data_IF_592599059533
#
_entry.id   IF_592599059533
#
_cell.length_a   1.000
_cell.length_b   1.000
_cell.length_c   1.000
_cell.angle_alpha   90.00
_cell.angle_beta   90.00
_cell.angle_gamma   90.00
#
_symmetry.space_group_name_H-M   'P 1'
#
loop_
_entity.id
_entity.type
_entity.pdbx_description
1 polymer ?
#
# COMPACT_ATOMS: atom_id res chain seq x y z
N UNK A 1 -7.71 3.76 -34.38
CA UNK A 1 -6.34 3.08 -34.79
C UNK A 1 -5.97 4.10 -33.65
N UNK A 2 -5.00 2.45 -32.51
CA UNK A 2 -4.58 2.65 -31.32
C UNK A 2 -2.87 2.71 -32.18
N UNK A 3 -2.12 4.18 -31.32
CA UNK A 3 -0.71 4.35 -31.75
C UNK A 3 0.22 3.39 -30.85
N UNK A 4 1.00 2.56 -31.42
CA UNK A 4 1.66 1.53 -30.78
C UNK A 4 2.94 2.76 -29.84
N UNK A 5 3.25 2.27 -28.34
CA UNK A 5 4.29 2.81 -27.87
C UNK A 5 5.28 2.66 -28.78
N UNK A 6 6.46 3.71 -28.46
CA UNK A 6 7.57 3.98 -29.25
C UNK A 6 8.31 3.35 -28.34
N UNK A 7 9.93 2.85 -28.58
CA UNK A 7 10.61 2.25 -27.79
C UNK A 7 11.19 3.27 -26.57
N UNK A 8 11.44 4.37 -27.02
CA UNK A 8 11.45 5.08 -26.23
C UNK A 8 10.44 5.85 -25.16
N UNK A 9 8.98 5.97 -25.05
CA UNK A 9 7.92 5.38 -24.01
C UNK A 9 8.12 4.19 -23.65
N UNK A 10 8.68 3.13 -23.97
CA UNK A 10 8.72 2.09 -23.08
C UNK A 10 10.33 2.15 -22.25
N UNK A 11 11.02 2.71 -23.13
CA UNK A 11 11.65 2.92 -21.74
C UNK A 11 11.86 3.84 -20.77
N UNK A 12 11.07 4.90 -20.78
CA UNK A 12 10.79 5.67 -20.12
C UNK A 12 9.96 5.30 -18.76
N UNK A 13 8.36 4.53 -19.66
CA UNK A 13 7.78 3.98 -18.43
C UNK A 13 8.62 2.63 -17.72
N UNK A 14 9.19 1.92 -18.36
CA UNK A 14 9.81 1.00 -17.54
C UNK A 14 11.05 1.61 -16.47
N UNK A 15 11.24 2.87 -16.92
CA UNK A 15 12.94 3.29 -15.14
C UNK A 15 11.73 3.60 -14.27
N UNK A 16 10.64 4.77 -14.53
CA UNK A 16 10.01 5.32 -13.95
C UNK A 16 8.81 4.10 -13.14
N UNK A 17 8.91 3.07 -13.58
CA UNK A 17 8.49 1.82 -12.42
C UNK A 17 9.78 1.39 -11.26
N UNK A 18 10.67 1.12 -12.63
CA UNK A 18 12.17 0.34 -11.76
C UNK A 18 12.61 1.24 -10.65
N UNK A 19 12.93 2.02 -10.83
CA UNK A 19 13.50 3.39 -9.61
C UNK A 19 12.75 3.22 -8.86
N UNK A 20 11.63 4.24 -9.01
CA UNK A 20 10.66 4.15 -7.44
C UNK A 20 10.64 2.78 -6.91
N UNK A 21 10.26 1.36 -7.76
CA UNK A 21 9.99 0.11 -7.02
C UNK A 21 11.26 0.25 -6.05
N UNK A 22 12.70 -0.17 -6.52
CA UNK A 22 13.96 -0.20 -5.78
C UNK A 22 13.75 0.41 -4.19
N UNK A 23 13.71 2.04 -4.88
CA UNK A 23 13.89 2.84 -3.58
C UNK A 23 12.61 2.41 -2.78
N UNK A 24 11.91 2.03 -2.68
CA UNK A 24 10.39 1.25 -2.31
C UNK A 24 10.41 0.40 -1.64
N UNK A 25 11.34 -0.61 -2.02
CA UNK A 25 11.44 -1.70 -1.60
C UNK A 25 12.95 -1.82 -0.27
N UNK A 26 13.41 -0.51 -0.81
CA UNK A 26 14.95 -0.31 0.20
C UNK A 26 13.96 0.05 1.32
N UNK A 27 13.54 1.33 1.01
CA UNK A 27 12.17 1.86 2.12
C UNK A 27 11.68 1.03 3.46
N UNK A 28 10.79 0.09 2.43
CA UNK A 28 10.12 -0.85 3.22
C UNK A 28 11.02 -1.98 4.19
N UNK A 29 12.21 -2.31 3.66
CA UNK A 29 13.22 -3.61 4.37
C UNK A 29 13.53 -2.65 5.29
N UNK A 30 13.81 -1.33 5.70
CA UNK A 30 14.38 -0.31 6.54
C UNK A 30 13.43 -0.39 7.62
N UNK A 31 11.85 0.07 6.93
CA UNK A 31 10.99 0.02 7.93
C UNK A 31 10.87 -1.39 8.69
N UNK A 32 10.66 -2.26 7.81
CA UNK A 32 10.57 -3.64 8.31
C UNK A 32 11.48 -4.27 9.37
N UNK A 33 12.81 -3.77 9.55
CA UNK A 33 14.33 -3.88 10.23
C UNK A 33 13.79 -3.34 11.49
N UNK A 34 13.46 -1.82 11.29
CA UNK A 34 13.08 -0.73 12.38
C UNK A 34 11.94 -1.68 13.16
N UNK A 35 10.66 -1.82 13.11
CA UNK A 35 9.99 -2.63 13.68
C UNK A 35 10.08 -3.60 14.15
N UNK A 36 10.51 -4.80 13.43
CA UNK A 36 11.24 -6.19 14.04
C UNK A 36 12.01 -5.87 15.15
N UNK A 37 12.88 -5.35 15.16
CA UNK A 37 13.68 -4.91 16.84
C UNK A 37 12.54 -3.87 17.57
N UNK A 38 11.87 -3.02 17.33
CA UNK A 38 11.36 -2.30 18.46
C UNK A 38 9.55 -3.39 19.03
N UNK A 39 9.72 -4.53 18.16
CA UNK A 39 8.32 -5.24 17.91
C UNK A 39 7.92 -5.49 19.42
N UNK A 40 7.83 -5.29 20.36
CA UNK A 40 7.76 -5.55 21.19
C UNK A 40 7.11 -4.68 22.31
N UNK A 41 7.59 -3.24 21.92
CA UNK A 41 6.33 -2.09 22.12
C UNK A 41 5.65 -1.66 21.71
N UNK A 42 6.31 -1.75 19.83
CA UNK A 42 5.24 -1.29 18.96
C UNK A 42 3.96 -1.86 18.69
N UNK A 43 3.65 -4.01 19.08
CA UNK A 43 3.07 -4.47 18.86
C UNK A 43 1.57 -4.05 19.51
N UNK A 44 1.62 -3.28 20.87
CA UNK A 44 0.57 -3.15 21.80
C UNK A 44 -0.24 -1.45 21.25
N UNK A 45 0.22 -1.41 20.10
CA UNK A 45 -0.82 -0.22 19.29
C UNK A 45 -1.20 -0.47 18.49
N UNK A 46 -2.44 -0.85 18.18
CA UNK A 46 -3.40 -1.50 17.07
C UNK A 46 -2.89 -0.74 15.61
N UNK A 47 -2.35 0.79 15.43
CA UNK A 47 -1.52 1.40 14.14
C UNK A 47 -0.70 0.71 14.29
N UNK A 48 0.62 0.03 14.62
CA UNK A 48 1.71 -0.77 14.12
C UNK A 48 1.45 -2.12 13.59
N UNK A 49 0.29 -2.73 14.40
CA UNK A 49 -0.63 -4.00 14.05
C UNK A 49 -0.84 -3.75 12.43
N UNK A 50 -1.55 -3.16 12.24
CA UNK A 50 -2.10 -2.66 10.87
C UNK A 50 -1.30 -2.16 9.82
N UNK A 51 0.10 -0.97 10.31
CA UNK A 51 0.72 -1.12 9.44
C UNK A 51 1.68 -2.08 8.94
N UNK A 52 2.06 -2.68 9.66
CA UNK A 52 3.02 -4.27 9.23
C UNK A 52 2.22 -4.58 8.12
N UNK A 53 0.72 -4.88 7.78
CA UNK A 53 0.07 -5.78 7.03
C UNK A 53 -0.02 -4.67 5.89
N UNK A 54 -0.25 -3.58 5.94
CA UNK A 54 -0.03 -2.10 5.02
C UNK A 54 1.69 -2.84 4.18
N UNK A 55 2.12 -2.53 4.86
CA UNK A 55 3.67 -2.88 4.63
C UNK A 55 3.78 -4.05 4.10
N UNK A 56 3.02 -5.24 4.20
CA UNK A 56 3.16 -6.47 3.51
C UNK A 56 2.52 -6.77 2.18
N UNK A 57 1.76 -5.78 2.01
CA UNK A 57 0.59 -5.07 0.50
C UNK A 57 1.70 -4.74 -0.35
N UNK A 58 2.55 -3.11 0.35
CA UNK A 58 3.29 -2.34 -0.58
C UNK A 58 4.34 -3.42 -0.85
N UNK A 59 5.12 -3.92 0.01
CA UNK A 59 6.38 -4.94 -0.39
C UNK A 59 5.66 -6.18 -1.44
N UNK A 60 4.63 -6.17 -1.36
CA UNK A 60 4.54 -7.37 -2.12
C UNK A 60 4.03 -6.93 -3.65
N UNK A 61 3.19 -5.70 -3.47
CA UNK A 61 2.82 -5.28 -4.99
C UNK A 61 4.18 -4.40 -5.64
N UNK A 62 4.77 -3.97 -4.82
CA UNK A 62 6.48 -3.45 -5.81
C UNK A 62 7.30 -4.57 -6.11
N UNK A 63 7.23 -5.52 -5.30
CA UNK A 63 8.04 -6.91 -5.89
C UNK A 63 7.41 -7.24 -7.51
N UNK A 64 5.72 -7.60 -7.00
CA UNK A 64 5.34 -7.65 -8.12
C UNK A 64 5.20 -6.69 -9.55
N UNK A 65 5.27 -5.26 -9.44
CA UNK A 65 5.79 -4.66 -10.23
C UNK A 65 6.90 -4.42 -10.88
N UNK A 66 7.88 -4.91 -10.12
CA UNK A 66 9.60 -5.31 -10.74
C UNK A 66 9.71 -6.83 -11.44
N UNK A 67 8.72 -7.35 -11.13
CA UNK A 67 8.58 -8.94 -11.57
C UNK A 67 7.67 -8.88 -12.77
N UNK A 68 6.48 -7.91 -12.89
CA UNK A 68 5.54 -8.21 -14.36
C UNK A 68 5.68 -7.14 -14.76
N UNK A 69 5.35 -5.62 -14.13
CA UNK A 69 5.40 -4.64 -15.00
C UNK A 69 6.38 -4.17 -15.36
N UNK A 70 7.53 -3.85 -15.09
CA UNK A 70 8.92 -3.28 -14.92
C UNK A 70 9.28 -4.23 -16.65
N UNK A 71 8.88 -5.62 -16.37
CA UNK A 71 9.95 -6.18 -17.83
C UNK A 71 8.91 -6.31 -19.29
N UNK A 72 7.58 -6.49 -19.08
CA UNK A 72 6.81 -6.32 -19.80
C UNK A 72 6.44 -4.80 -20.37
N UNK A 73 6.93 -3.93 -19.64
CA UNK A 73 6.60 -2.35 -20.18
C UNK A 73 7.95 -2.34 -21.27
N UNK A 74 8.92 -2.60 -20.79
CA UNK A 74 10.61 -2.13 -21.19
C UNK A 74 10.31 -3.44 -22.68
N UNK A 75 10.12 -4.70 -22.65
CA UNK A 75 10.26 -5.68 -23.83
C UNK A 75 8.95 -5.62 -24.76
N UNK A 76 7.90 -5.34 -24.12
CA UNK A 76 6.39 -5.05 -25.14
C UNK A 76 5.98 -6.72 -25.10
N UNK A 77 6.71 -7.89 -24.52
CA UNK A 77 6.58 -9.43 -25.19
C UNK A 77 6.01 -9.86 -23.60
N UNK A 78 5.15 -10.82 -24.12
CA UNK A 78 4.79 -11.28 -22.80
C UNK A 78 5.59 -13.37 -22.90
N UNK A 79 6.80 -12.66 -22.37
CA UNK A 79 8.00 -14.08 -22.21
C UNK A 79 7.06 -15.27 -21.31
N UNK A 80 6.26 -14.79 -19.81
CA UNK A 80 6.23 -15.68 -19.01
C UNK A 80 5.03 -16.64 -19.78
N UNK A 81 4.42 -16.29 -20.78
CA UNK A 81 3.61 -16.93 -21.68
C UNK A 81 2.13 -16.89 -20.56
N UNK A 82 1.18 -18.55 -20.89
CA UNK A 82 0.23 -18.19 -20.25
C UNK A 82 0.04 -19.09 -18.98
N UNK A 83 1.26 -19.23 -18.47
CA UNK A 83 1.60 -19.94 -17.30
C UNK A 83 1.04 -19.72 -16.03
N UNK A 84 0.32 -20.25 -15.18
CA UNK A 84 -0.42 -19.88 -13.97
C UNK A 84 0.52 -20.11 -13.13
N UNK A 85 1.73 -20.71 -13.01
CA UNK A 85 2.66 -20.28 -11.93
C UNK A 85 3.55 -19.06 -11.84
N UNK A 86 3.70 -19.00 -13.36
CA UNK A 86 5.16 -17.48 -13.79
C UNK A 86 4.14 -16.01 -14.14
N UNK A 87 2.80 -16.27 -14.35
CA UNK A 87 2.13 -15.07 -15.04
C UNK A 87 0.93 -15.06 -13.95
N UNK A 88 -0.34 -16.23 -14.03
CA UNK A 88 -1.52 -15.58 -13.12
C UNK A 88 -1.14 -15.81 -11.72
N UNK A 89 -0.79 -16.47 -11.16
CA UNK A 89 -0.39 -16.61 -9.76
C UNK A 89 -0.14 -15.53 -9.29
N UNK A 90 1.16 -14.84 -9.39
CA UNK A 90 1.68 -13.48 -9.53
C UNK A 90 0.81 -12.51 -9.83
N UNK A 91 -0.23 -12.39 -10.65
CA UNK A 91 -1.15 -10.91 -10.58
C UNK A 91 -2.19 -11.73 -9.60
N UNK A 92 -2.53 -12.46 -9.44
CA UNK A 92 -3.60 -12.94 -8.63
C UNK A 92 -3.05 -12.18 -7.24
N UNK A 93 -1.98 -12.47 -6.42
CA UNK A 93 -0.74 -11.69 -5.30
C UNK A 93 -0.89 -10.24 -5.66
N UNK A 94 -0.74 -9.98 -6.91
CA UNK A 94 -0.86 -8.37 -6.89
C UNK A 94 -2.47 -8.20 -6.53
N UNK A 95 -3.16 -8.89 -6.99
CA UNK A 95 -4.97 -8.58 -6.71
C UNK A 95 -4.81 -8.39 -5.13
N UNK A 96 -4.47 -9.30 -4.72
CA UNK A 96 -4.53 -9.59 -3.19
C UNK A 96 -4.32 -8.48 -2.22
N UNK A 97 -2.80 -7.58 -3.40
CA UNK A 97 -2.10 -6.39 -2.14
C UNK A 97 -2.47 -5.10 -2.31
N UNK A 98 -2.86 -5.05 -3.34
CA UNK A 98 -4.04 -3.90 -3.70
C UNK A 98 -5.34 -3.72 -3.15
N UNK A 99 -5.88 -4.95 -2.77
CA UNK A 99 -7.39 -4.81 -2.80
C UNK A 99 -6.40 -4.95 -1.11
N UNK A 100 -5.95 -5.64 -0.37
CA UNK A 100 -5.51 -5.42 0.71
C UNK A 100 -4.93 -4.16 1.27
N UNK A 101 -4.13 -3.43 0.36
CA UNK A 101 -3.57 -2.09 0.80
C UNK A 101 -5.35 -1.21 1.04
N UNK A 102 -6.03 -1.44 0.23
CA UNK A 102 -7.38 -0.94 -0.05
C UNK A 102 -8.16 -1.15 1.46
N UNK A 103 -8.21 -1.90 1.58
CA UNK A 103 -9.20 -2.59 2.75
C UNK A 103 -8.88 -2.70 4.46
N UNK A 104 -7.38 -2.79 4.07
CA UNK A 104 -6.51 -2.31 5.49
C UNK A 104 -6.48 -0.80 6.03
N UNK A 105 -6.09 0.10 4.64
CA UNK A 105 -6.33 1.41 5.47
C UNK A 105 -7.76 2.02 5.37
N UNK A 106 -8.81 1.34 4.92
CA UNK A 106 -9.90 1.88 5.43
C UNK A 106 -10.26 1.00 6.87
N UNK A 107 -9.60 -0.08 6.88
CA UNK A 107 -9.80 -0.31 8.49
C UNK A 107 -8.66 0.24 9.99
N UNK A 108 -7.51 0.81 8.95
CA UNK A 108 -6.84 2.29 9.62
C UNK A 108 -8.15 3.51 10.30
N UNK A 109 -8.31 3.42 8.94
CA UNK A 109 -9.32 4.94 9.23
C UNK A 109 -10.53 4.36 10.20
N UNK A 110 -11.17 3.43 10.07
CA UNK A 110 -11.99 2.71 11.07
C UNK A 110 -11.46 2.77 12.76
N UNK A 111 -10.52 2.00 12.76
CA UNK A 111 -9.48 2.26 13.82
C UNK A 111 -9.54 3.82 14.38
N UNK A 112 -9.45 4.80 13.74
CA UNK A 112 -8.97 5.87 14.13
C UNK A 112 -10.38 6.39 14.56
N UNK A 113 -11.71 6.17 13.69
CA UNK A 113 -12.77 7.15 13.91
C UNK A 113 -13.00 6.83 15.43
N UNK A 114 -13.38 5.10 15.62
CA UNK A 114 -13.83 4.53 16.60
C UNK A 114 -13.01 5.01 17.92
N UNK A 115 -12.02 5.38 17.56
CA UNK A 115 -10.99 5.70 19.05
C UNK A 115 -11.31 7.64 19.44
N UNK A 116 -11.55 8.38 18.39
CA UNK A 116 -12.33 9.53 18.61
C UNK A 116 -13.64 9.28 18.99
N UNK A 117 -14.52 8.98 18.34
CA UNK A 117 -15.95 8.91 18.43
C UNK A 117 -16.47 8.04 19.58
N UNK A 118 -16.15 6.89 19.64
CA UNK A 118 -16.48 5.52 20.57
C UNK A 118 -15.72 5.12 21.42
N UNK A 119 -15.39 6.12 22.10
CA UNK A 119 -13.57 5.64 23.10
C UNK A 119 -14.04 3.67 23.67
N UNK A 120 -15.21 3.84 23.83
CA UNK A 120 -15.53 2.54 24.88
C UNK A 120 -15.61 1.37 23.90
N UNK A 121 -16.30 1.23 23.00
CA UNK A 121 -16.16 0.71 22.08
C UNK A 121 -14.44 -0.11 21.26
N UNK A 122 -14.38 1.31 21.29
CA UNK A 122 -12.83 1.22 20.54
C UNK A 122 -11.46 0.02 21.98
N UNK A 123 -11.63 0.81 22.92
CA UNK A 123 -11.13 0.24 23.90
C UNK A 123 -11.48 -1.91 23.85
N UNK A 124 -12.70 -2.42 23.95
CA UNK A 124 -12.99 -3.53 24.26
C UNK A 124 -12.46 -4.37 22.46
N UNK A 125 -12.80 -3.40 21.48
CA UNK A 125 -12.53 -3.76 20.41
C UNK A 125 -11.34 -4.13 20.16
N UNK A 126 -10.20 -3.13 20.00
CA UNK A 126 -8.86 -3.13 19.45
C UNK A 126 -7.47 -3.07 20.97
N UNK A 127 -8.06 -4.10 21.01
CA UNK A 127 -7.01 -4.93 21.86
C UNK A 127 -5.85 -5.73 20.93
N UNK A 128 -4.65 -5.86 21.23
CA UNK A 128 -3.98 -7.00 20.92
C UNK A 128 -4.50 -8.20 20.37
N UNK A 129 -5.01 -8.83 20.98
CA UNK A 129 -5.88 -9.98 20.16
C UNK A 129 -6.89 -9.42 19.35
N UNK A 130 -8.08 -8.42 19.65
CA UNK A 130 -8.92 -7.78 18.73
C UNK A 130 -8.49 -6.86 17.15
N UNK A 131 -7.12 -6.53 17.49
CA UNK A 131 -7.23 -6.00 16.15
C UNK A 131 -6.42 -7.11 15.42
N UNK A 132 -5.55 -8.14 16.07
CA UNK A 132 -5.23 -9.61 14.98
C UNK A 132 -6.33 -10.54 14.46
N UNK A 133 -7.65 -10.06 15.47
CA UNK A 133 -8.63 -11.24 15.02
C UNK A 133 -9.28 -10.00 13.61
N UNK A 134 -9.66 -8.97 13.96
CA UNK A 134 -10.05 -8.32 12.87
C UNK A 134 -9.46 -8.18 11.68
N UNK A 135 -8.69 -7.92 11.83
CA UNK A 135 -7.73 -7.71 10.65
C UNK A 135 -7.58 -9.02 9.78
N UNK A 136 -7.32 -10.44 10.48
CA UNK A 136 -7.52 -11.49 9.88
C UNK A 136 -8.92 -11.89 9.28
N UNK A 137 -9.85 -10.97 9.86
CA UNK A 137 -11.50 -11.17 9.03
C UNK A 137 -11.43 -10.13 8.12
N UNK A 138 -10.47 -9.34 7.61
CA UNK A 138 -10.07 -8.48 6.39
C UNK A 138 -9.40 -9.20 5.72
N UNK A 139 -8.84 -9.77 5.86
CA UNK A 139 -7.65 -10.75 4.83
C UNK A 139 -8.43 -11.47 4.03
N UNK A 140 -9.70 -12.54 4.82
CA UNK A 140 -10.44 -13.55 4.64
C UNK A 140 -11.44 -12.90 3.72
N UNK A 141 -11.99 -11.71 3.80
CA UNK A 141 -12.85 -10.85 2.80
C UNK A 141 -11.63 -10.20 1.39
N UNK A 142 -10.79 -10.13 2.15
CA UNK A 142 -9.90 -9.60 0.68
C UNK A 142 -9.82 -10.95 -0.37
N UNK A 143 -9.03 -12.13 0.37
CA UNK A 143 -9.26 -13.22 -0.62
C UNK A 143 -10.50 -13.67 -0.65
N UNK A 144 -11.87 -13.72 -0.68
CA UNK A 144 -12.81 -14.46 -0.89
C UNK A 144 -12.90 -13.49 -2.40
N UNK A 145 -12.65 -12.07 -2.29
CA UNK A 145 -13.04 -10.60 -2.92
C UNK A 145 -12.33 -11.34 -4.62
N UNK A 146 -10.63 -11.60 -4.10
CA UNK A 146 -10.22 -12.32 -5.30
C UNK A 146 -10.46 -13.24 -5.54
N UNK A 147 -10.74 -13.94 -4.85
CA UNK A 147 -11.12 -15.44 -5.62
C UNK A 147 -12.47 -15.63 -5.89
N UNK A 148 -13.30 -15.28 -5.63
CA UNK A 148 -14.86 -15.15 -6.21
C UNK A 148 -14.62 -14.24 -7.48
N UNK A 149 -13.53 -12.92 -7.71
CA UNK A 149 -13.59 -12.67 -9.22
C UNK A 149 -12.92 -13.66 -9.91
N UNK A 150 -11.80 -14.20 -9.82
CA UNK A 150 -11.11 -15.13 -10.62
C UNK A 150 -12.01 -16.59 -11.00
N UNK A 151 -12.91 -17.05 -10.18
CA UNK A 151 -14.04 -18.13 -9.93
C UNK A 151 -14.91 -17.67 -11.01
N UNK A 152 -15.83 -16.68 -11.33
CA UNK A 152 -16.64 -15.50 -11.84
C UNK A 152 -15.95 -15.36 -13.40
N UNK A 153 -14.57 -15.53 -13.88
CA UNK A 153 -14.05 -15.08 -14.88
C UNK A 153 -13.89 -13.90 -15.43
N UNK A 154 -13.45 -13.06 -14.40
CA UNK A 154 -12.81 -11.73 -14.45
C UNK A 154 -11.15 -12.07 -13.83
N UNK A 155 -10.44 -12.27 -14.29
CA UNK A 155 -8.72 -12.19 -14.62
C UNK A 155 -8.04 -11.11 -14.24
N UNK A 156 -6.70 -10.46 -13.39
CA UNK A 156 -6.33 -9.74 -13.60
C UNK A 156 -5.42 -9.92 -14.98
N UNK A 157 -5.13 -9.45 -15.32
CA UNK A 157 -3.68 -9.42 -16.36
C UNK A 157 -3.08 -7.71 -16.29
N UNK A 158 -2.09 -7.86 -17.04
CA UNK A 158 -0.89 -6.90 -17.14
C UNK A 158 -1.28 -6.45 -19.31
N UNK A 159 -1.99 -5.03 -19.30
CA UNK A 159 -1.55 -5.23 -20.92
C UNK A 159 -0.40 -4.11 -21.14
N UNK A 160 0.44 -5.41 -21.65
CA UNK A 160 1.99 -4.81 -21.63
C UNK A 160 1.81 -3.45 -22.86
N UNK A 161 1.01 -3.32 -23.88
CA UNK A 161 1.29 -2.47 -24.77
C UNK A 161 0.70 -1.66 -24.30
N UNK A 162 -0.14 -0.91 -23.39
CA UNK A 162 -1.01 0.03 -22.53
C UNK A 162 -0.54 0.30 -21.21
N UNK A 163 0.48 -0.21 -20.81
CA UNK A 163 1.16 -0.40 -19.15
C UNK A 163 0.03 -0.10 -17.89
N UNK A 164 -0.48 -0.97 -17.98
CA UNK A 164 -1.63 -1.25 -17.12
C UNK A 164 -1.88 -2.44 -16.80
N UNK A 165 -2.70 -2.78 -15.17
CA UNK A 165 -3.39 -4.16 -14.71
C UNK A 165 -4.50 -3.74 -14.96
N UNK A 166 -5.02 -4.77 -15.69
CA UNK A 166 -6.89 -4.81 -15.55
C UNK A 166 -7.52 -6.00 -15.60
N UNK A 167 -8.67 -5.76 -15.17
CA UNK A 167 -9.48 -7.31 -15.36
C UNK A 167 -10.17 -7.47 -16.47
N UNK A 168 -9.51 -8.70 -17.08
CA UNK A 168 -10.43 -9.48 -18.35
C UNK A 168 -11.47 -9.96 -17.77
N UNK A 169 -12.19 -9.54 -17.80
CA UNK A 169 -13.56 -10.65 -17.53
C UNK A 169 -14.46 -10.99 -19.02
N UNK A 170 -14.09 -12.37 -18.79
CA UNK A 170 -14.50 -13.23 -20.16
C UNK A 170 -16.75 -13.07 -20.82
N UNK A 171 -16.67 -13.32 -19.25
CA UNK A 171 -18.46 -13.60 -18.94
C UNK A 171 -19.24 -13.04 -19.14
N UNK A 172 -19.26 -11.52 -19.54
CA UNK A 172 -20.02 -10.62 -19.14
C UNK A 172 -20.84 -10.37 -20.24
N UNK A 173 -22.22 -10.89 -19.59
CA UNK A 173 -23.86 -10.31 -20.61
C UNK A 173 -24.15 -9.52 -20.40
N UNK A 174 -24.48 -8.35 -21.50
CA UNK A 174 -25.01 -6.98 -21.29
C UNK A 174 -26.40 -7.22 -20.67
N UNK A 175 -26.56 -6.00 -19.65
CA UNK A 175 -27.71 -5.94 -18.90
C UNK A 175 -28.25 -6.84 -17.47
N UNK A 176 -26.52 -7.75 -16.93
CA UNK A 176 -26.92 -8.42 -15.97
C UNK A 176 -26.06 -7.59 -15.09
N UNK A 177 -26.60 -7.71 -13.03
CA UNK A 177 -25.68 -7.54 -12.71
C UNK A 177 -24.59 -8.79 -12.36
N UNK A 178 -23.07 -8.02 -12.98
CA UNK A 178 -22.31 -8.93 -12.65
C UNK A 178 -21.37 -8.58 -11.34
N UNK A 179 -20.51 -9.79 -10.69
CA UNK A 179 -19.60 -9.55 -9.81
C UNK A 179 -18.48 -8.40 -9.72
N UNK A 180 -17.98 -7.79 -11.09
CA UNK A 180 -17.26 -6.55 -11.38
C UNK A 180 -17.73 -5.50 -10.99
N UNK A 181 -18.89 -5.17 -11.17
CA UNK A 181 -20.06 -4.09 -11.03
C UNK A 181 -20.00 -4.05 -9.34
N UNK A 182 -20.40 -4.98 -8.44
CA UNK A 182 -19.95 -5.13 -6.94
C UNK A 182 -18.45 -4.37 -6.81
N UNK A 183 -17.69 -4.72 -7.05
CA UNK A 183 -16.20 -4.54 -6.77
C UNK A 183 -16.01 -3.18 -7.30
N UNK A 184 -16.25 -2.56 -8.59
CA UNK A 184 -16.66 -1.17 -8.62
C UNK A 184 -17.77 -0.58 -7.95
N UNK A 185 -18.88 -0.68 -7.45
CA UNK A 185 -19.43 0.11 -6.23
C UNK A 185 -18.64 -0.17 -4.77
N UNK A 186 -17.81 -0.93 -4.13
CA UNK A 186 -17.18 -1.02 -3.51
C UNK A 186 -16.02 -0.03 -3.35
N UNK A 187 -15.51 -0.43 -4.11
CA UNK A 187 -14.02 0.66 -4.58
C UNK A 187 -14.46 1.94 -4.55
N UNK A 188 -15.81 2.67 -4.84
CA UNK A 188 -16.09 3.89 -4.72
C UNK A 188 -16.50 4.29 -3.65
N UNK A 189 -17.13 3.41 -2.86
CA UNK A 189 -18.30 3.43 -1.50
C UNK A 189 -17.05 3.78 -0.45
N UNK A 190 -15.99 2.87 -0.33
CA UNK A 190 -14.83 3.19 0.47
C UNK A 190 -14.06 4.50 0.67
N UNK A 191 -13.52 4.79 -0.20
CA UNK A 191 -12.87 6.19 -0.09
C UNK A 191 -13.29 7.40 0.40
N UNK A 192 -15.14 7.27 -0.19
CA UNK A 192 -15.87 8.42 0.50
C UNK A 192 -16.67 7.86 2.29
N UNK A 193 -16.11 6.31 2.35
CA UNK A 193 -16.91 6.50 3.84
C UNK A 193 -15.14 7.14 4.45
N UNK A 194 -14.66 6.81 4.12
CA UNK A 194 -12.98 7.43 4.58
C UNK A 194 -12.86 8.69 4.51
N UNK A 195 -13.22 9.27 3.84
CA UNK A 195 -12.93 10.84 3.56
C UNK A 195 -14.37 11.53 4.84
N UNK A 196 -15.31 11.04 4.71
CA UNK A 196 -16.61 11.26 5.97
C UNK A 196 -16.03 10.83 7.48
N UNK A 197 -15.32 9.89 7.68
CA UNK A 197 -14.76 9.30 8.47
C UNK A 197 -13.84 10.67 9.15
N UNK A 198 -12.73 11.00 8.38
CA UNK A 198 -12.08 11.61 8.13
C UNK A 198 -12.53 13.31 9.21
N UNK A 199 -13.45 13.52 8.38
CA UNK A 199 -14.06 14.61 8.19
C UNK A 199 -14.84 14.91 9.94
N UNK A 200 -15.45 14.05 10.45
CA UNK A 200 -15.84 13.87 11.30
C UNK A 200 -14.79 13.90 12.64
N UNK A 201 -14.08 12.87 12.62
CA UNK A 201 -12.47 12.88 13.01
C UNK A 201 -11.96 14.31 13.59
N UNK A 202 -11.97 15.36 12.44
CA UNK A 202 -11.42 16.47 12.24
C UNK A 202 -12.05 17.91 13.15
N UNK A 203 -13.87 17.62 12.83
CA UNK A 203 -14.35 18.55 13.61
C UNK A 203 -14.66 18.13 14.87
N UNK A 204 -14.35 16.72 15.72
CA UNK A 204 -14.63 16.49 17.08
C UNK A 204 -13.31 17.11 17.61
N UNK A 205 -11.81 16.62 17.19
CA UNK A 205 -10.75 17.02 17.47
C UNK A 205 -10.64 18.59 17.65
N UNK A 206 -11.55 19.09 17.05
CA UNK A 206 -11.61 20.86 16.67
C UNK A 206 -12.05 21.58 18.00
N UNK A 207 -13.26 20.66 18.51
CA UNK A 207 -14.25 20.90 19.75
C UNK A 207 -13.38 20.48 20.57
N UNK A 208 -13.03 19.43 20.69
CA UNK A 208 -12.02 18.95 22.00
C UNK A 208 -10.75 19.52 22.52
N UNK A 209 -10.17 20.61 21.33
CA UNK A 209 -8.96 20.99 21.81
C UNK A 209 -9.42 22.29 22.46
N UNK A 210 -10.56 22.94 22.24
CA UNK A 210 -11.05 23.93 23.19
C UNK A 210 -11.71 23.52 24.92
N UNK A 211 -11.50 22.07 25.03
CA UNK A 211 -11.59 21.59 26.36
C UNK A 211 -9.92 21.15 26.70
N UNK A 212 -9.48 21.76 28.24
CA UNK A 212 -8.05 21.25 28.28
C UNK A 212 -7.61 19.85 28.07
N UNK A 213 -7.87 18.74 27.52
CA UNK A 213 -7.01 17.54 27.45
C UNK A 213 -6.09 17.63 26.76
N UNK A 214 -4.79 18.08 26.79
CA UNK A 214 -4.30 18.41 25.94
C UNK A 214 -2.69 17.46 25.69
N UNK A 215 -2.59 16.80 26.22
CA UNK A 215 -1.15 15.70 26.01
C UNK A 215 -1.51 14.61 25.40
N UNK A 216 -2.20 13.58 26.09
CA UNK A 216 -2.80 12.22 25.01
C UNK A 216 -3.46 12.55 23.81
N UNK A 217 -4.17 13.52 23.76
CA UNK A 217 -4.96 13.96 22.36
C UNK A 217 -4.05 13.91 21.18
N UNK A 218 -2.51 14.99 21.57
CA UNK A 218 -1.84 15.15 20.98
C UNK A 218 -1.21 13.90 20.12
N UNK A 219 -0.95 12.86 21.04
CA UNK A 219 0.04 11.56 20.53
C UNK A 219 -0.80 11.00 19.46
N UNK A 220 -2.49 10.79 19.62
CA UNK A 220 -3.31 10.15 18.61
C UNK A 220 -3.75 11.33 17.42
N UNK A 221 -3.75 12.48 17.35
CA UNK A 221 -3.78 13.21 16.32
C UNK A 221 -2.18 13.35 15.24
N UNK A 222 -1.23 13.18 15.41
CA UNK A 222 0.08 12.51 15.22
C UNK A 222 -0.13 11.22 14.53
N UNK A 223 -0.26 10.54 14.74
CA UNK A 223 -1.61 8.75 14.09
C UNK A 223 -2.34 9.42 13.38
N UNK A 224 -3.37 9.76 13.84
CA UNK A 224 -4.64 10.21 12.74
C UNK A 224 -3.89 11.21 11.61
N UNK A 225 -3.00 11.92 11.45
CA UNK A 225 -2.64 13.00 10.43
C UNK A 225 -1.59 11.64 10.08
N UNK A 226 -1.00 10.98 10.36
CA UNK A 226 -0.40 9.59 9.14
C UNK A 226 -1.02 8.83 8.72
N UNK A 227 -2.40 8.49 9.28
CA UNK A 227 -3.35 7.75 8.62
C UNK A 227 -4.17 8.78 7.43
N UNK A 228 -4.29 9.71 7.89
CA UNK A 228 -4.74 10.76 6.46
C UNK A 228 -3.68 11.30 5.53
N UNK A 229 -2.48 10.98 5.53
CA UNK A 229 -1.35 11.13 4.54
C UNK A 229 -1.15 9.84 4.01
N UNK A 230 -1.35 8.81 4.55
CA UNK A 230 -1.16 7.54 3.71
C UNK A 230 -2.73 7.38 2.71
N UNK A 231 -3.65 7.04 3.34
CA UNK A 231 -5.33 7.66 2.53
C UNK A 231 -5.49 8.25 1.62
N UNK A 232 -4.54 9.84 1.52
CA UNK A 232 -5.13 10.32 0.37
C UNK A 232 -4.48 10.15 -0.99
N UNK A 233 -3.34 9.58 -1.26
CA UNK A 233 -3.16 9.07 -1.81
C UNK A 233 -3.97 7.88 -2.76
N UNK A 234 -4.56 6.93 -2.13
CA UNK A 234 -5.44 5.88 -2.07
C UNK A 234 -6.45 6.63 -3.26
N UNK A 235 -7.11 7.88 -2.46
CA UNK A 235 -8.32 8.24 -2.75
C UNK A 235 -7.78 9.00 -4.04
N UNK A 236 -6.59 9.88 -4.07
CA UNK A 236 -6.18 10.49 -5.52
C UNK A 236 -6.27 9.12 -6.72
N UNK A 237 -5.54 7.86 -6.22
CA UNK A 237 -5.95 7.04 -6.92
C UNK A 237 -7.14 6.02 -7.61
N UNK A 238 -7.72 6.41 -6.45
CA UNK A 238 -9.30 5.90 -6.90
C UNK A 238 -10.20 6.94 -8.00
N UNK A 239 -9.64 8.25 -8.18
CA UNK A 239 -10.31 9.89 -8.90
C UNK A 239 -9.92 9.34 -10.11
N UNK A 240 -8.32 8.90 -10.23
CA UNK A 240 -7.72 8.50 -11.32
C UNK A 240 -7.76 7.74 -12.17
N UNK A 241 -8.70 6.68 -11.15
CA UNK A 241 -8.88 5.30 -12.13
C UNK A 241 -10.49 5.73 -12.58
N UNK A 242 -11.31 6.94 -12.19
CA UNK A 242 -12.52 6.99 -12.24
C UNK A 242 -12.52 7.75 -13.84
N UNK A 243 -11.64 9.07 -13.35
CA UNK A 243 -11.66 10.15 -14.04
C UNK A 243 -10.93 10.25 -15.84
N UNK A 244 -9.65 9.05 -15.63
CA UNK A 244 -8.74 8.92 -16.57
C UNK A 244 -9.74 8.53 -18.23
N UNK A 245 -9.88 7.29 -17.63
CA UNK A 245 -11.22 6.49 -18.83
C UNK A 245 -12.30 7.73 -19.42
N UNK A 246 -12.63 8.77 -18.89
CA UNK A 246 -13.32 9.97 -19.18
C UNK A 246 -13.06 10.84 -19.83
N UNK A 247 -11.58 11.22 -20.06
CA UNK A 247 -10.89 12.36 -20.43
C UNK A 247 -10.80 11.97 -22.00
N UNK A 248 -10.89 10.90 -22.70
CA UNK A 248 -10.92 10.97 -24.07
C UNK A 248 -9.81 10.59 -24.99
N UNK A 249 -8.28 10.94 -24.15
CA UNK A 249 -7.57 11.01 -24.83
C UNK A 249 -6.81 9.96 -25.29
N UNK A 250 -6.67 10.56 -26.83
CA UNK A 250 -6.35 9.51 -27.99
C UNK A 250 -4.72 9.68 -28.46
N UNK A 251 -3.80 8.72 -29.15
CA UNK A 251 -2.71 8.79 -29.35
C UNK A 251 -1.79 8.80 -28.15
N UNK A 252 -0.58 9.41 -28.46
CA UNK A 252 0.45 8.94 -27.40
C UNK A 252 0.21 9.53 -26.12
N UNK A 253 -0.91 10.95 -25.76
CA UNK A 253 -1.32 11.38 -24.70
C UNK A 253 -1.77 10.35 -23.84
N UNK A 254 -2.61 8.98 -24.15
CA UNK A 254 -2.97 8.43 -23.20
C UNK A 254 -1.74 7.48 -22.97
N UNK A 255 -0.99 7.00 -23.48
CA UNK A 255 0.54 6.41 -22.76
C UNK A 255 1.05 7.25 -21.74
N UNK A 256 1.15 8.86 -21.69
CA UNK A 256 1.42 9.67 -20.54
C UNK A 256 0.75 9.69 -19.23
N UNK A 257 -0.63 9.78 -19.63
CA UNK A 257 -2.11 9.17 -18.70
C UNK A 257 -1.42 8.27 -17.53
N UNK A 258 -1.08 7.04 -18.39
CA UNK A 258 -0.99 5.83 -18.06
C UNK A 258 0.14 5.86 -17.18
N UNK A 259 1.48 6.32 -17.86
CA UNK A 259 2.27 6.65 -16.55
C UNK A 259 2.29 7.08 -15.57
N UNK A 260 2.17 8.21 -15.61
CA UNK A 260 0.97 8.73 -14.42
C UNK A 260 0.31 8.60 -13.54
N UNK A 261 -0.75 7.71 -14.26
CA UNK A 261 -1.11 6.51 -13.52
C UNK A 261 -0.66 5.38 -12.39
N UNK A 262 0.42 5.24 -13.09
CA UNK A 262 1.22 3.75 -12.68
C UNK A 262 2.64 4.91 -11.69
N UNK A 263 2.84 6.37 -11.77
CA UNK A 263 3.38 6.69 -10.82
C UNK A 263 2.78 6.92 -9.41
N UNK A 264 1.53 6.99 -9.84
CA UNK A 264 0.57 7.60 -8.55
C UNK A 264 0.41 6.11 -7.61
N UNK A 265 0.11 5.05 -8.53
CA UNK A 265 0.51 3.55 -7.94
C UNK A 265 1.26 3.22 -7.07
N UNK A 266 2.72 3.50 -7.74
CA UNK A 266 3.49 2.94 -6.96
C UNK A 266 4.24 4.12 -5.70
N UNK A 267 3.70 5.56 -6.02
CA UNK A 267 3.66 6.64 -5.08
C UNK A 267 3.21 5.70 -3.85
N UNK A 268 1.60 5.40 -3.78
CA UNK A 268 1.22 4.94 -2.64
C UNK A 268 1.68 3.73 -2.41
N UNK A 269 2.42 2.97 -2.98
CA UNK A 269 3.16 1.73 -2.57
C UNK A 269 4.13 2.06 -1.51
N UNK A 270 4.89 3.55 -1.52
CA UNK A 270 6.22 4.27 -1.35
C UNK A 270 5.51 4.83 0.20
N UNK A 271 4.39 5.49 0.68
CA UNK A 271 3.60 6.49 1.04
C UNK A 271 4.03 6.51 2.58
N UNK A 272 3.93 4.57 2.80
CA UNK A 272 3.52 4.03 4.24
C UNK A 272 5.15 4.12 5.17
N UNK A 273 6.24 4.13 4.34
CA UNK A 273 7.61 4.28 4.73
C UNK A 273 8.05 5.50 5.38
N UNK A 274 7.66 6.72 3.83
CA UNK A 274 7.93 7.49 3.89
C UNK A 274 7.24 8.19 5.24
N UNK A 275 6.17 8.34 5.11
CA UNK A 275 5.14 8.91 6.49
C UNK A 275 5.80 8.38 7.65
N UNK A 276 6.23 7.50 8.13
CA UNK A 276 6.20 6.59 9.22
C UNK A 276 7.24 7.46 9.46
N UNK A 277 8.76 6.80 8.75
CA UNK A 277 10.22 7.58 8.91
C UNK A 277 10.09 9.15 9.14
N UNK A 278 9.03 10.09 8.44
CA UNK A 278 9.17 11.65 8.78
C UNK A 278 8.21 12.56 9.98
N UNK A 279 7.11 11.31 10.46
CA UNK A 279 6.53 11.91 11.64
C UNK A 279 6.51 11.10 12.95
N UNK A 280 7.51 9.50 12.76
CA UNK A 280 6.86 8.82 14.00
C UNK A 280 8.27 9.25 14.68
N UNK A 281 8.34 9.78 16.06
CA UNK A 281 9.56 10.10 16.45
C UNK A 281 10.10 8.65 17.26
N UNK A 282 9.14 7.61 17.28
CA UNK A 282 9.87 6.65 18.23
C UNK A 282 10.02 5.46 17.27
N UNK A 283 9.74 5.57 16.23
CA UNK A 283 10.29 4.80 14.70
C UNK A 283 12.03 5.34 14.59
N UNK A 284 12.11 6.40 13.96
CA UNK A 284 13.12 6.98 14.43
C UNK A 284 14.44 7.09 15.28
N UNK A 285 13.83 6.68 16.72
CA UNK A 285 15.10 6.87 17.47
C UNK A 285 15.34 5.55 17.68
N UNK A 286 14.73 4.39 17.41
CA UNK A 286 14.87 2.83 17.05
C UNK A 286 15.85 2.67 15.75
N UNK A 287 15.47 3.46 14.58
CA UNK A 287 16.23 3.23 13.18
C UNK A 287 17.58 4.33 13.44
N UNK A 288 17.82 5.41 14.33
CA UNK A 288 19.06 5.74 14.72
C UNK A 288 19.95 4.76 15.63
N UNK A 289 19.65 4.02 16.81
CA UNK A 289 20.14 3.49 17.55
C UNK A 289 20.49 1.95 16.78
N UNK A 290 19.79 1.41 16.18
CA UNK A 290 20.24 0.74 14.82
C UNK A 290 21.14 0.89 13.94
N UNK A 291 21.27 1.88 13.58
CA UNK A 291 22.53 2.95 12.64
C UNK A 291 23.93 2.94 13.60
N UNK A 292 23.11 3.82 14.93
CA UNK A 292 24.70 3.83 15.68
C UNK A 292 25.31 2.62 15.79
N UNK A 293 24.91 1.62 16.43
CA UNK A 293 24.86 0.46 17.01
C UNK A 293 25.66 -0.32 16.12
N UNK A 294 26.09 -0.71 14.92
CA UNK A 294 26.05 -0.70 13.49
C UNK A 294 27.25 -0.31 13.48
N UNK A 295 27.82 1.45 12.99
CA UNK A 295 29.17 1.58 13.47
C UNK A 295 29.67 1.33 14.52
N UNK A 296 29.42 1.26 15.52
CA UNK A 296 30.25 1.02 16.85
C UNK A 296 31.22 -0.31 16.72
N UNK A 297 30.33 -1.68 15.94
CA UNK A 297 30.46 -2.66 15.13
C UNK A 297 31.63 -2.80 14.57
N UNK A 298 31.86 -1.82 13.42
CA UNK A 298 32.52 -1.88 12.53
C UNK A 298 33.90 -1.30 13.29
N UNK A 299 33.75 -0.53 13.86
CA UNK A 299 35.23 0.35 14.39
C UNK A 299 35.79 -0.44 15.65
N UNK A 300 35.65 -2.07 15.97
CA UNK A 300 36.56 -2.46 16.65
C UNK A 300 37.93 -2.89 15.85
N UNK A 301 38.92 -2.07 16.24
CA UNK A 301 40.22 -2.27 15.51
C UNK A 301 40.77 -3.58 16.30
N UNK A 302 40.65 -5.29 15.34
CA UNK A 302 41.44 -5.97 15.52
C UNK A 302 42.85 -6.05 16.23
N UNK A 303 42.94 -5.46 17.98
CA UNK A 303 43.89 -5.69 18.66
C UNK A 303 44.51 -7.33 18.45
N UNK A 304 45.12 -7.77 17.32
CA UNK A 304 46.53 -8.91 17.30
C UNK A 304 47.32 -7.96 18.40
N UNK A 305 47.75 -8.62 19.32
CA UNK A 305 48.22 -8.31 20.57
C UNK A 305 48.91 -9.74 20.76
N UNK A 306 49.85 -10.43 20.17
CA UNK A 306 50.97 -10.93 21.09
C UNK A 306 50.26 -12.10 22.67
N UNK A 307 50.08 -13.28 22.13
CA UNK A 307 50.35 -14.22 22.96
C UNK A 307 52.08 -15.08 22.45
N UNK A 308 52.97 -14.75 22.62
CA UNK A 308 54.11 -15.02 22.26
C UNK A 308 55.25 -14.74 23.00
N UNK A 309 55.03 -15.00 24.54
CA UNK A 309 56.47 -15.03 25.48
C UNK A 309 55.84 -15.49 27.24
N UNK A 310 55.51 -17.09 27.26
CA UNK A 310 56.42 -17.48 27.78
C UNK A 310 56.30 -19.37 27.98
#
# INVERSE_FOLDING_TARGET
MGSEATFEIRILASLLILIPAIVGLGLHTLLAITLYKGWRTFRRVSFYVITVQLQGCDFCALLLDLYIAFPLTLTGRQYMGDSIALYYGPLFFEGIAFNGLFLLSFFMSFNRFLLFILPQVHNKLFTYWGTRIMSLIVWIIVFLFIGLSNYFGCRKQFAKDDFYFWYNCSNRVPGELHYNDFMFIASNIVPITMIVMYVIIYVKIRHATHDNEMTRVKQEIKFFVQTVLISILIVVEMVMFITVPFLGVTGYGQFYLIILMNLIIISNNLVTPIVIFTFNSDVRQHLRSIIYYRQATVVQPVNILNQGRK
#
